data_IF_248085413948
#
_entry.id   IF_248085413948
#
_cell.length_a   1.000
_cell.length_b   1.000
_cell.length_c   1.000
_cell.angle_alpha   90.00
_cell.angle_beta   90.00
_cell.angle_gamma   90.00
#
_symmetry.space_group_name_H-M   'P 1'
#
loop_
_entity.id
_entity.type
_entity.pdbx_description
1 polymer ?
#
# COMPACT_ATOMS: atom_id res chain seq x y z
N UNK A 1 2.31 7.43 20.65
CA UNK A 1 1.62 6.09 20.10
C UNK A 1 2.70 5.52 20.13
N UNK A 2 2.76 4.19 20.79
CA UNK A 2 3.24 2.91 20.68
C UNK A 2 3.26 2.23 18.99
N UNK A 3 4.17 2.00 18.11
CA UNK A 3 4.33 1.65 16.68
C UNK A 3 4.11 -0.33 16.57
N UNK A 4 4.68 -0.70 18.05
CA UNK A 4 4.79 -2.25 18.16
C UNK A 4 3.62 -3.19 18.57
N UNK A 5 2.56 -2.62 18.98
CA UNK A 5 1.17 -3.14 18.91
C UNK A 5 0.51 -3.35 17.44
N UNK A 6 0.42 -2.35 17.18
CA UNK A 6 0.01 -1.97 15.40
C UNK A 6 1.01 -3.17 14.94
N UNK A 7 2.07 -2.90 14.43
CA UNK A 7 2.97 -4.16 13.65
C UNK A 7 2.72 -5.34 14.30
N UNK A 8 2.53 -5.89 15.47
CA UNK A 8 2.26 -7.00 15.91
C UNK A 8 0.46 -7.49 15.32
N UNK A 9 0.06 -6.37 15.32
CA UNK A 9 -1.72 -6.78 14.85
C UNK A 9 -2.37 -6.94 13.32
N UNK A 10 -1.09 -5.99 12.34
CA UNK A 10 -0.67 -6.18 10.95
C UNK A 10 -0.04 -7.83 10.89
N UNK A 11 0.98 -7.99 11.59
CA UNK A 11 1.97 -9.43 11.38
C UNK A 11 0.63 -10.55 11.67
N UNK A 12 0.16 -10.02 12.59
CA UNK A 12 -1.16 -11.48 12.90
C UNK A 12 -1.98 -11.39 12.37
N UNK A 13 -2.57 -10.41 11.83
CA UNK A 13 -3.84 -10.43 10.85
C UNK A 13 -3.41 -10.75 9.07
N UNK A 14 -1.95 -10.59 8.36
CA UNK A 14 -1.22 -11.25 7.30
C UNK A 14 -1.25 -12.63 7.45
N UNK A 15 -0.35 -13.27 8.61
CA UNK A 15 -0.35 -14.75 8.68
C UNK A 15 -1.50 -15.76 8.61
N UNK A 16 -2.97 -14.52 9.44
CA UNK A 16 -4.03 -15.49 9.23
C UNK A 16 -5.00 -15.02 7.65
N UNK A 17 -4.60 -14.69 7.06
CA UNK A 17 -5.26 -14.25 5.89
C UNK A 17 -4.31 -14.44 4.62
N UNK A 18 -2.93 -14.70 4.66
CA UNK A 18 -1.85 -15.04 3.66
C UNK A 18 -1.41 -16.69 3.98
N UNK A 19 -2.10 -17.11 3.84
CA UNK A 19 -1.66 -18.89 4.16
C UNK A 19 -1.22 -19.39 2.63
N UNK A 20 0.12 -19.26 2.92
CA UNK A 20 1.18 -19.43 1.74
C UNK A 20 2.67 -19.43 2.38
N UNK A 21 3.30 -20.63 1.76
CA UNK A 21 4.25 -20.94 2.31
C UNK A 21 5.74 -19.29 2.22
N UNK A 22 4.81 -19.22 1.61
CA UNK A 22 6.04 -17.47 1.24
C UNK A 22 5.49 -16.56 2.54
N UNK A 23 4.44 -16.69 3.06
CA UNK A 23 4.23 -15.71 4.10
C UNK A 23 4.90 -15.73 5.14
N UNK A 24 6.11 -16.45 5.56
CA UNK A 24 7.51 -16.01 6.30
C UNK A 24 8.57 -15.68 5.76
N UNK A 25 8.39 -15.73 4.46
CA UNK A 25 9.54 -14.59 3.23
C UNK A 25 9.01 -13.26 3.58
N UNK A 26 7.87 -13.16 2.83
CA UNK A 26 6.94 -11.65 3.01
C UNK A 26 7.31 -11.21 4.56
N UNK A 27 7.23 -11.64 5.36
CA UNK A 27 6.93 -11.33 6.95
C UNK A 27 8.69 -10.22 6.82
N UNK A 28 9.58 -11.26 6.82
CA UNK A 28 10.50 -10.62 6.98
C UNK A 28 11.20 -9.80 5.94
N UNK A 29 10.89 -9.91 4.64
CA UNK A 29 10.83 -8.55 3.68
C UNK A 29 9.94 -7.58 3.98
N UNK A 30 8.85 -7.53 4.52
CA UNK A 30 7.88 -6.13 5.42
C UNK A 30 8.93 -5.94 6.53
N UNK A 31 9.04 -6.36 7.16
CA UNK A 31 10.02 -5.88 8.25
C UNK A 31 11.42 -5.07 8.27
N UNK A 32 11.62 -5.47 6.89
CA UNK A 32 13.42 -5.01 5.99
C UNK A 32 12.96 -4.09 5.66
N UNK A 33 11.54 -3.84 4.73
CA UNK A 33 11.06 -2.30 4.56
C UNK A 33 10.92 -1.54 5.70
N UNK A 34 10.09 -1.99 6.36
CA UNK A 34 9.72 -0.93 8.08
C UNK A 34 10.75 -0.39 7.85
N UNK A 35 11.84 -1.29 8.84
CA UNK A 35 13.39 -0.27 9.64
C UNK A 35 13.77 0.21 8.88
N UNK A 36 14.09 0.12 6.95
CA UNK A 36 14.27 0.83 6.11
C UNK A 36 13.72 2.71 6.20
N UNK A 37 12.04 2.38 5.92
CA UNK A 37 11.27 3.40 6.19
C UNK A 37 10.88 4.15 7.27
N UNK A 38 11.19 3.04 8.56
CA UNK A 38 11.35 4.36 10.39
C UNK A 38 13.05 5.30 9.77
N UNK A 39 13.80 5.08 9.36
CA UNK A 39 14.97 5.71 9.32
C UNK A 39 14.84 6.28 8.05
N UNK A 40 14.36 6.58 7.34
CA UNK A 40 13.77 7.62 6.06
C UNK A 40 12.94 8.49 6.68
N UNK A 41 11.88 8.14 7.67
CA UNK A 41 11.09 8.96 8.04
C UNK A 41 11.66 9.96 9.58
N UNK A 42 12.62 9.25 9.52
CA UNK A 42 13.20 9.99 10.98
C UNK A 42 13.91 11.18 10.49
N UNK A 43 13.17 12.51 11.05
CA UNK A 43 13.02 13.54 10.81
C UNK A 43 12.15 14.36 9.85
N UNK A 44 10.89 13.78 9.33
CA UNK A 44 10.21 14.22 8.62
C UNK A 44 8.91 14.19 9.12
N UNK A 45 7.98 15.19 8.53
CA UNK A 45 6.88 15.10 9.42
C UNK A 45 5.79 14.47 8.59
N UNK A 46 6.25 13.05 8.57
CA UNK A 46 5.26 12.12 8.32
C UNK A 46 4.63 11.44 9.53
N UNK A 47 3.78 10.78 9.25
CA UNK A 47 2.62 10.26 10.21
C UNK A 47 3.42 8.33 10.49
N UNK A 48 4.11 8.04 11.44
CA UNK A 48 4.99 6.76 11.27
C UNK A 48 3.55 5.73 11.36
N UNK A 49 2.48 5.96 11.79
CA UNK A 49 1.47 4.73 11.62
C UNK A 49 0.80 4.97 10.06
N UNK A 50 0.85 5.88 9.46
CA UNK A 50 0.29 5.71 7.91
C UNK A 50 1.22 5.09 7.13
N UNK A 51 2.94 5.17 7.40
CA UNK A 51 4.16 4.54 6.89
C UNK A 51 4.33 3.45 7.07
N UNK A 52 3.96 2.62 8.40
CA UNK A 52 3.44 1.31 9.00
C UNK A 52 2.58 0.65 8.43
N UNK A 53 1.40 1.02 7.75
CA UNK A 53 0.21 0.44 7.49
C UNK A 53 0.26 0.24 6.10
N UNK A 54 0.78 1.58 5.01
CA UNK A 54 1.13 1.48 3.78
C UNK A 54 2.56 0.39 3.33
N UNK A 55 3.40 0.36 4.26
CA UNK A 55 4.46 -0.40 4.22
C UNK A 55 3.85 -2.10 4.34
N UNK A 56 2.84 -2.42 5.25
CA UNK A 56 2.66 -3.86 5.34
C UNK A 56 1.50 -4.37 4.77
N UNK A 57 0.90 -3.34 4.04
CA UNK A 57 -0.14 -3.67 2.94
C UNK A 57 -0.32 -3.12 1.53
N UNK A 58 1.20 -2.39 1.16
CA UNK A 58 1.45 -1.80 0.03
C UNK A 58 1.24 -3.59 -0.98
N UNK A 59 1.47 -4.93 -0.72
CA UNK A 59 1.47 -5.50 -1.37
C UNK A 59 0.47 -6.73 -1.20
N UNK A 60 -0.55 -6.27 -0.93
CA UNK A 60 -1.83 -7.10 -0.26
C UNK A 60 -2.46 -7.54 -1.74
N UNK A 61 -2.83 -6.84 -2.75
CA UNK A 61 -3.20 -6.95 -3.95
C UNK A 61 -1.96 -7.14 -5.09
N UNK A 62 -1.54 -8.73 -5.32
CA UNK A 62 -0.55 -9.38 -6.35
C UNK A 62 -1.20 -9.70 -7.78
N UNK A 63 -1.41 -8.60 -8.25
CA UNK A 63 -2.26 -8.85 -9.86
C UNK A 63 -1.26 -9.88 -10.09
N UNK A 64 -1.97 -10.87 -10.87
CA UNK A 64 -0.62 -11.84 -11.75
C UNK A 64 -0.13 -10.76 -13.20
N UNK A 65 0.98 -11.09 -13.93
CA UNK A 65 1.69 -10.34 -14.96
C UNK A 65 0.92 -10.04 -16.08
N UNK A 66 0.17 -10.50 -16.09
CA UNK A 66 -0.75 -10.56 -17.57
C UNK A 66 -2.06 -10.22 -17.41
N UNK A 67 -2.34 -9.12 -16.55
CA UNK A 67 -3.73 -8.08 -16.31
C UNK A 67 -3.43 -7.26 -16.69
N UNK A 68 -4.25 -6.60 -18.08
CA UNK A 68 -3.45 -5.65 -18.02
C UNK A 68 -4.72 -3.91 -17.59
N UNK A 69 -4.91 -4.54 -16.73
CA UNK A 69 -5.40 -3.37 -15.59
C UNK A 69 -4.29 -3.64 -14.23
N UNK A 70 -3.13 -3.82 -14.67
CA UNK A 70 -2.30 -3.75 -13.72
C UNK A 70 -1.91 -1.96 -13.03
N UNK A 71 -2.49 -1.27 -14.10
CA UNK A 71 -2.42 0.38 -13.53
C UNK A 71 -3.35 0.87 -12.75
N UNK A 72 -4.20 -0.21 -12.13
CA UNK A 72 -5.72 -0.09 -11.57
C UNK A 72 -5.24 -1.21 -10.36
N UNK A 73 -3.86 -1.80 -9.98
CA UNK A 73 -4.14 -2.39 -8.76
C UNK A 73 -3.56 -1.67 -7.72
N UNK A 74 -2.70 -0.77 -7.57
CA UNK A 74 -2.36 0.22 -6.96
C UNK A 74 -4.09 0.74 -6.53
N UNK A 75 -5.00 1.71 -7.27
CA UNK A 75 -6.30 1.85 -6.49
C UNK A 75 -7.02 0.42 -5.78
N UNK A 76 -7.01 -0.39 -6.49
CA UNK A 76 -7.08 -1.95 -5.75
C UNK A 76 -7.08 -2.09 -4.14
N UNK A 77 -5.48 -2.11 -4.52
CA UNK A 77 -5.07 -2.60 -3.28
C UNK A 77 -5.00 -1.48 -2.30
N UNK A 78 -5.16 0.17 -2.49
CA UNK A 78 -5.59 0.82 -2.02
C UNK A 78 -6.79 0.72 -1.08
N UNK A 79 -7.99 0.63 -2.05
CA UNK A 79 -9.47 0.87 -1.62
C UNK A 79 -10.02 -0.76 -0.87
N UNK A 80 -8.90 -1.50 -1.14
CA UNK A 80 -9.07 -3.10 -0.01
C UNK A 80 -8.33 -3.00 1.27
N UNK A 81 -7.06 -2.16 1.30
CA UNK A 81 -6.49 -1.66 2.52
C UNK A 81 -7.76 -0.92 3.18
N UNK A 82 -8.13 0.18 2.92
CA UNK A 82 -8.32 0.95 3.52
C UNK A 82 -10.06 0.07 4.58
N UNK A 83 -10.80 -0.98 3.31
CA UNK A 83 -12.19 -1.65 3.97
C UNK A 83 -11.66 -2.77 4.85
N UNK A 84 -10.01 -3.28 4.88
CA UNK A 84 -9.92 -4.21 6.04
C UNK A 84 -9.16 -3.02 7.12
N UNK A 85 -9.12 -2.02 7.03
CA UNK A 85 -8.61 -1.41 8.61
C UNK A 85 -10.08 -0.61 8.97
N UNK A 86 -11.39 -0.32 7.60
CA UNK A 86 -12.65 -0.23 8.59
C UNK A 86 -12.89 -1.65 9.32
N UNK A 87 -13.02 -2.45 8.43
CA UNK A 87 -13.25 -4.02 9.37
C UNK A 87 -12.76 -4.70 10.49
N UNK A 88 -11.57 -4.70 10.34
CA UNK A 88 -10.58 -5.68 10.96
C UNK A 88 -9.59 -4.88 12.21
N UNK A 89 -9.70 -3.30 12.46
CA UNK A 89 -8.96 -2.27 12.83
C UNK A 89 -9.76 -1.37 12.86
N UNK A 90 -10.90 -1.01 13.44
CA UNK A 90 -11.60 0.09 14.21
C UNK A 90 -11.32 1.13 15.11
N UNK A 91 -10.31 0.64 15.56
CA UNK A 91 -8.97 1.50 16.49
C UNK A 91 -8.42 2.79 15.15
N UNK A 92 -8.14 2.42 14.31
CA UNK A 92 -7.33 2.96 13.26
C UNK A 92 -8.08 4.78 12.68
N UNK A 93 -7.80 5.56 13.28
CA UNK A 93 -8.20 7.28 12.89
C UNK A 93 -8.19 6.75 11.26
N UNK A 94 -10.11 7.37 11.46
CA UNK A 94 -10.04 7.53 9.62
C UNK A 94 -9.66 8.47 9.01
N UNK A 95 -9.15 9.43 9.40
CA UNK A 95 -7.98 10.68 9.03
C UNK A 95 -6.94 10.35 8.43
N UNK A 96 -6.70 8.95 8.64
CA UNK A 96 -5.23 8.82 7.94
C UNK A 96 -5.80 7.63 6.80
N UNK A 97 -6.88 7.38 6.13
CA UNK A 97 -7.20 6.53 5.39
C UNK A 97 -6.76 7.08 4.09
N UNK A 98 -6.80 8.31 3.98
CA UNK A 98 -6.86 9.27 2.65
C UNK A 98 -4.99 9.12 2.14
N UNK A 99 -4.71 8.88 3.36
CA UNK A 99 -2.87 9.60 3.75
C UNK A 99 -2.57 7.64 3.09
N UNK A 100 -3.13 7.00 3.68
CA UNK A 100 -2.59 5.65 3.55
C UNK A 100 -2.91 5.14 1.99
N UNK A 101 -4.19 5.24 2.09
CA UNK A 101 -4.42 5.02 -0.03
C UNK A 101 -3.50 5.49 -1.19
N UNK A 102 -3.39 6.71 -0.52
CA UNK A 102 -2.46 8.02 -1.26
C UNK A 102 -0.83 7.20 -1.37
N UNK A 103 -0.37 6.52 -0.32
CA UNK A 103 0.73 6.12 -0.38
C UNK A 103 0.97 4.69 -0.31
N UNK A 104 0.00 4.09 -0.91
CA UNK A 104 -0.57 2.86 -1.35
C UNK A 104 -0.11 2.88 -2.71
N UNK A 105 -1.29 3.82 -3.49
CA UNK A 105 -1.17 4.01 -4.85
C UNK A 105 0.30 4.65 -5.57
N UNK A 106 1.03 5.43 -4.71
CA UNK A 106 2.36 5.65 -5.00
C UNK A 106 3.43 5.01 -4.71
N UNK A 107 3.57 3.91 -3.94
CA UNK A 107 4.57 2.50 -3.51
C UNK A 107 4.41 1.64 -4.87
N UNK A 108 3.37 0.96 -5.16
CA UNK A 108 2.95 0.15 -6.85
C UNK A 108 3.16 1.07 -7.70
N UNK A 109 3.59 2.86 -8.09
CA UNK A 109 3.48 3.86 -8.90
C UNK A 109 4.95 3.48 -9.21
N UNK A 110 6.20 2.61 -8.66
CA UNK A 110 7.46 2.78 -9.02
C UNK A 110 7.85 1.97 -10.40
N UNK A 111 6.90 1.57 -10.92
CA UNK A 111 7.22 1.17 -12.51
C UNK A 111 6.15 2.11 -13.19
N UNK A 112 6.61 3.32 -13.49
CA UNK A 112 6.32 4.50 -14.34
C UNK A 112 7.22 4.72 -14.22
N UNK A 113 8.16 4.68 -15.16
CA UNK A 113 9.25 5.44 -15.75
C UNK A 113 8.84 5.25 -17.36
N UNK A 114 8.39 6.79 -18.02
CA UNK A 114 8.11 6.44 -19.61
C UNK A 114 6.58 6.54 -20.05
N UNK A 115 5.80 7.38 -19.96
CA UNK A 115 5.20 7.75 -21.37
C UNK A 115 4.17 8.67 -20.89
N UNK A 116 3.97 9.83 -20.44
CA UNK A 116 2.95 11.01 -21.45
C UNK A 116 2.54 10.85 -22.22
N UNK A 117 1.25 10.68 -23.00
CA UNK A 117 -0.09 12.06 -22.45
C UNK A 117 -1.19 11.22 -23.05
N UNK A 118 -2.58 10.78 -22.76
CA UNK A 118 -3.74 10.89 -23.66
C UNK A 118 -4.04 12.22 -24.37
N UNK A 119 -4.61 12.83 -25.31
CA UNK A 119 -5.41 13.71 -25.53
C UNK A 119 -5.07 14.44 -25.99
N UNK A 120 -5.38 15.08 -27.41
CA UNK A 120 -5.32 16.51 -28.02
C UNK A 120 -6.58 16.04 -29.15
N UNK A 121 -7.56 16.80 -28.96
CA UNK A 121 -9.03 16.57 -29.85
C UNK A 121 -9.00 17.26 -30.85
N UNK A 122 -9.89 16.60 -31.92
CA UNK A 122 -10.25 17.27 -32.94
C UNK A 122 -10.03 18.12 -34.19
N UNK A 123 -10.75 17.43 -35.32
CA UNK A 123 -11.45 17.82 -35.78
C UNK A 123 -12.08 17.22 -37.19
N UNK A 124 -13.44 16.95 -36.99
CA UNK A 124 -14.27 16.52 -38.44
C UNK A 124 -14.11 17.85 -39.29
N UNK A 125 -14.70 18.13 -40.89
CA UNK A 125 -15.17 19.03 -41.13
C UNK A 125 -14.25 19.37 -42.98
N UNK A 126 -15.11 19.11 -43.87
CA UNK A 126 -14.50 19.74 -45.23
C UNK A 126 -13.56 18.65 -46.19
#
# INVERSE_FOLDING_TARGET
>A
MELAPWQRRFEAWLTKNHTSDDAAHDMSHFRRVWMTAQKLMAGQPVNPLVVLTACYFHDIVSLPKNHPERGQSSQLAARKTRDILQRDFPDFPAQHYAAVEHAIESAQLQRRDCAAKPGGKNRSGC
#
